data_IF_409557646747
#
_entry.id   IF_409557646747
#
_cell.length_a   1.000
_cell.length_b   1.000
_cell.length_c   1.000
_cell.angle_alpha   90.00
_cell.angle_beta   90.00
_cell.angle_gamma   90.00
#
_symmetry.space_group_name_H-M   'P 1'
#
loop_
_entity.id
_entity.type
_entity.pdbx_description
1 polymer ?
#
# COMPACT_ATOMS: atom_id res chain seq x y z
N UNK A 1 -25.28 -18.48 14.42
CA UNK A 1 -23.83 -16.96 13.70
C UNK A 1 -23.14 -16.83 15.00
N UNK A 2 -23.28 -16.50 15.62
CA UNK A 2 -22.35 -15.91 16.79
C UNK A 2 -21.24 -16.96 17.02
N UNK A 3 -21.63 -18.63 16.94
CA UNK A 3 -20.69 -19.45 17.16
C UNK A 3 -19.19 -19.04 15.70
N UNK A 4 -19.43 -19.06 14.99
CA UNK A 4 -19.06 -19.07 13.65
C UNK A 4 -18.21 -18.01 13.28
N UNK A 5 -18.96 -16.64 14.12
CA UNK A 5 -18.08 -15.51 13.75
C UNK A 5 -17.12 -15.74 14.87
N UNK A 6 -17.03 -15.71 16.01
CA UNK A 6 -15.94 -15.95 16.87
C UNK A 6 -14.89 -17.59 16.49
N UNK A 7 -15.35 -18.20 15.58
CA UNK A 7 -14.31 -18.93 15.46
C UNK A 7 -13.48 -18.17 14.28
N UNK A 8 -14.09 -17.73 12.96
CA UNK A 8 -13.34 -17.41 12.19
C UNK A 8 -12.35 -15.86 12.90
N UNK A 9 -13.09 -15.03 13.77
CA UNK A 9 -12.00 -14.17 14.38
C UNK A 9 -10.81 -15.10 15.56
N UNK A 10 -11.22 -16.18 15.91
CA UNK A 10 -9.82 -17.00 16.45
C UNK A 10 -8.95 -17.17 15.17
N UNK A 11 -9.57 -18.07 13.98
CA UNK A 11 -8.64 -18.09 12.79
C UNK A 11 -7.80 -16.89 11.81
N UNK A 12 -8.58 -15.99 11.71
CA UNK A 12 -7.96 -14.85 11.28
C UNK A 12 -6.75 -13.94 12.27
N UNK A 13 -7.20 -14.45 13.99
CA UNK A 13 -5.99 -13.59 15.08
C UNK A 13 -4.91 -14.81 14.55
N UNK A 14 -5.24 -15.74 14.65
CA UNK A 14 -3.90 -17.00 14.51
C UNK A 14 -3.13 -16.83 13.42
N UNK A 15 -4.04 -16.61 11.61
CA UNK A 15 -2.95 -16.04 11.15
C UNK A 15 -2.08 -14.60 10.73
N UNK A 16 -2.81 -13.56 11.98
CA UNK A 16 -2.21 -12.57 11.90
C UNK A 16 -0.99 -12.71 12.79
N UNK A 17 -0.73 -13.52 13.71
CA UNK A 17 0.53 -13.74 14.60
C UNK A 17 1.44 -14.96 14.04
N UNK A 18 1.41 -15.02 12.50
CA UNK A 18 2.42 -15.88 11.93
C UNK A 18 3.30 -14.64 11.31
N UNK A 19 2.46 -13.87 11.23
CA UNK A 19 3.25 -12.54 10.39
C UNK A 19 4.47 -12.28 11.04
N UNK A 20 4.72 -11.77 11.86
CA UNK A 20 5.33 -10.99 12.99
C UNK A 20 6.68 -12.06 12.92
N UNK A 21 6.53 -13.33 13.37
CA UNK A 21 7.55 -14.39 13.53
C UNK A 21 8.38 -14.58 12.15
N UNK A 22 7.57 -14.20 11.02
CA UNK A 22 8.28 -14.34 9.89
C UNK A 22 9.38 -13.13 9.50
N UNK A 23 9.41 -11.98 10.18
CA UNK A 23 10.21 -10.62 10.02
C UNK A 23 10.88 -11.42 11.15
N UNK A 24 10.91 -11.55 11.95
CA UNK A 24 12.21 -11.89 12.98
C UNK A 24 12.92 -12.94 12.66
N UNK A 25 12.66 -13.52 11.55
CA UNK A 25 13.97 -14.47 10.76
C UNK A 25 14.64 -13.95 9.47
N UNK A 26 14.52 -13.00 9.47
CA UNK A 26 15.33 -12.42 8.54
C UNK A 26 15.45 -10.78 8.41
N UNK A 27 15.98 -10.49 9.72
CA UNK A 27 16.14 -9.08 10.23
C UNK A 27 17.48 -8.69 9.61
N UNK A 28 18.47 -9.40 8.61
CA UNK A 28 19.15 -8.87 7.80
C UNK A 28 19.04 -7.92 6.81
N UNK A 29 17.69 -8.56 6.03
CA UNK A 29 17.40 -7.69 5.16
C UNK A 29 16.67 -7.04 5.48
N UNK A 30 16.07 -7.08 6.41
CA UNK A 30 15.05 -5.66 6.51
C UNK A 30 16.32 -4.17 7.36
N UNK A 31 17.49 -4.85 7.61
CA UNK A 31 18.57 -3.65 7.84
C UNK A 31 19.09 -3.49 6.71
N UNK A 32 19.18 -4.07 5.54
CA UNK A 32 19.61 -3.69 4.39
C UNK A 32 18.52 -2.36 3.20
N UNK A 33 17.56 -2.75 3.55
CA UNK A 33 16.34 -1.81 3.32
C UNK A 33 16.57 -0.72 3.51
N UNK A 34 16.56 -0.59 4.90
CA UNK A 34 16.52 0.24 5.67
C UNK A 34 17.62 1.39 5.69
N UNK A 35 19.11 0.63 4.73
CA UNK A 35 19.97 1.35 5.12
C UNK A 35 19.88 1.98 3.29
N UNK A 36 19.13 0.91 2.54
CA UNK A 36 19.09 1.50 0.78
C UNK A 36 17.78 2.74 1.16
N UNK A 37 17.30 2.50 1.74
CA UNK A 37 15.79 3.17 1.97
C UNK A 37 16.31 4.70 2.16
N UNK A 38 17.30 4.89 3.32
CA UNK A 38 18.20 5.84 3.84
C UNK A 38 19.10 6.57 2.76
N UNK A 39 19.48 5.69 2.04
CA UNK A 39 20.34 6.63 0.49
C UNK A 39 19.35 7.27 -0.14
N UNK A 40 17.96 6.49 -0.56
CA UNK A 40 17.15 7.10 -1.58
C UNK A 40 16.69 8.19 -0.89
N UNK A 41 16.52 8.52 0.44
CA UNK A 41 16.36 9.38 0.82
C UNK A 41 17.19 10.90 0.98
N UNK A 42 18.67 10.45 1.16
CA UNK A 42 19.23 11.32 1.24
C UNK A 42 19.13 12.28 -0.91
N UNK A 43 19.49 11.11 -1.92
CA UNK A 43 19.27 11.49 -3.08
C UNK A 43 18.08 12.19 -3.35
N UNK A 44 16.65 11.91 -2.65
CA UNK A 44 15.47 12.51 -3.42
C UNK A 44 15.77 14.06 -2.34
N UNK A 45 15.95 13.74 -1.74
CA UNK A 45 16.40 15.18 -0.58
C UNK A 45 17.16 16.63 -1.96
N UNK A 46 18.25 15.58 -1.92
CA UNK A 46 18.96 16.33 -2.73
C UNK A 46 18.76 17.01 -3.85
N UNK A 47 18.22 16.05 -5.05
CA UNK A 47 17.21 16.04 -5.80
C UNK A 47 15.90 17.40 -5.57
N UNK A 48 15.43 17.13 -4.97
CA UNK A 48 14.63 18.25 -4.89
C UNK A 48 14.93 19.72 -4.50
N UNK A 49 16.39 19.55 -3.53
CA UNK A 49 16.71 21.02 -3.43
C UNK A 49 17.36 21.71 -4.24
N UNK A 50 17.99 20.64 -5.16
CA UNK A 50 18.74 21.29 -6.50
C UNK A 50 17.00 21.70 -7.72
N UNK A 51 15.99 21.13 -7.42
CA UNK A 51 15.45 21.74 -8.45
C UNK A 51 14.66 23.11 -8.18
N UNK A 52 14.68 22.96 -7.07
CA UNK A 52 14.18 24.44 -5.98
C UNK A 52 15.52 25.32 -5.92
N UNK A 53 16.41 25.39 -6.85
CA UNK A 53 17.56 26.27 -6.35
C UNK A 53 17.55 27.69 -7.29
N UNK A 54 16.65 27.72 -7.99
CA UNK A 54 16.37 28.44 -9.40
C UNK A 54 14.55 29.14 -9.02
N UNK A 55 13.95 28.23 -8.42
CA UNK A 55 12.58 28.28 -8.28
C UNK A 55 11.78 28.38 -7.08
N UNK A 56 11.16 29.38 -6.50
CA UNK A 56 10.91 29.52 -4.94
C UNK A 56 9.62 28.72 -4.45
N UNK A 57 8.60 28.39 -5.89
CA UNK A 57 7.38 26.79 -5.99
C UNK A 57 7.38 26.13 -6.73
N UNK A 58 6.66 24.75 -6.90
CA UNK A 58 6.84 24.11 -7.87
C UNK A 58 5.41 23.03 -7.66
N UNK A 59 4.50 23.38 -8.74
CA UNK A 59 3.22 22.91 -8.66
C UNK A 59 2.14 23.31 -7.27
N UNK A 60 2.42 24.94 -7.29
CA UNK A 60 1.88 25.71 -5.72
C UNK A 60 2.83 25.19 -4.26
N UNK A 61 3.76 24.27 -4.34
CA UNK A 61 4.20 23.94 -2.97
C UNK A 61 5.66 24.44 -2.97
N UNK A 62 6.20 24.70 -1.51
CA UNK A 62 7.44 25.28 -1.29
C UNK A 62 8.17 23.99 -0.93
N UNK A 63 9.62 24.67 -1.16
CA UNK A 63 10.07 23.67 -0.89
C UNK A 63 10.36 22.56 0.66
N UNK A 64 10.07 23.48 1.51
CA UNK A 64 9.61 22.71 2.81
C UNK A 64 8.31 21.60 2.86
N UNK A 65 7.62 22.08 2.36
CA UNK A 65 6.14 21.48 2.07
C UNK A 65 6.57 19.99 1.56
N UNK A 66 6.86 20.36 -0.01
CA UNK A 66 7.85 19.41 -0.90
C UNK A 66 8.55 18.13 -0.27
N UNK A 67 9.74 18.69 0.85
CA UNK A 67 10.59 17.64 1.87
C UNK A 67 9.56 17.35 2.06
N UNK A 68 9.05 17.73 3.37
CA UNK A 68 8.33 17.06 4.25
C UNK A 68 7.30 16.09 4.00
N UNK A 69 6.37 16.46 2.88
CA UNK A 69 5.30 15.05 1.89
C UNK A 69 6.35 14.06 1.63
N UNK A 70 7.84 14.39 1.07
CA UNK A 70 8.16 13.34 0.12
C UNK A 70 8.66 12.56 1.32
N UNK A 71 9.32 13.24 2.90
CA UNK A 71 9.58 12.33 3.94
C UNK A 71 8.68 11.54 4.36
N UNK A 72 7.41 11.44 4.26
CA UNK A 72 6.55 11.11 5.08
C UNK A 72 5.71 10.12 3.98
N UNK A 73 5.97 10.53 2.73
CA UNK A 73 5.74 9.32 1.91
C UNK A 73 6.41 8.18 2.11
N UNK A 74 8.40 8.27 2.49
CA UNK A 74 9.38 7.60 2.21
C UNK A 74 8.67 6.65 3.26
N UNK A 75 8.75 6.87 4.28
CA UNK A 75 8.33 6.52 5.84
C UNK A 75 6.84 4.87 5.36
N UNK A 76 5.88 6.19 4.88
CA UNK A 76 4.68 5.11 4.38
C UNK A 76 4.97 4.19 3.25
N UNK A 77 5.71 4.06 2.22
CA UNK A 77 5.76 3.88 1.24
C UNK A 77 5.78 1.99 1.41
N UNK A 78 5.35 1.57 2.39
CA UNK A 78 5.08 0.39 2.41
C UNK A 78 3.46 0.17 1.91
N UNK A 79 2.27 1.62 1.91
CA UNK A 79 1.07 1.65 1.35
C UNK A 79 0.79 1.98 0.14
N UNK A 80 2.51 2.04 -0.53
CA UNK A 80 2.11 2.41 -2.42
C UNK A 80 3.21 0.94 -2.81
N UNK A 81 3.92 0.12 -2.11
CA UNK A 81 4.79 -0.86 -2.79
C UNK A 81 3.25 -1.82 -3.07
N UNK A 82 2.21 -1.80 -2.47
CA UNK A 82 1.23 -2.98 -2.72
C UNK A 82 1.10 -3.99 -1.65
N UNK A 83 0.42 -5.09 -1.94
CA UNK A 83 0.29 -6.20 -0.95
C UNK A 83 0.80 -7.43 -1.74
N UNK A 84 1.45 -7.93 -0.82
CA UNK A 84 1.96 -9.55 -1.22
C UNK A 84 1.60 -10.26 -2.16
N UNK A 85 -0.15 -10.14 -2.17
CA UNK A 85 -1.38 -10.99 -2.43
C UNK A 85 -0.95 -11.39 -3.91
N UNK A 86 -0.49 -11.23 -4.86
CA UNK A 86 -0.10 -11.02 -6.40
C UNK A 86 0.67 -12.55 -6.26
N UNK A 87 2.19 -12.38 -5.49
CA UNK A 87 2.64 -13.28 -5.16
C UNK A 87 2.62 -14.62 -4.85
N UNK A 88 1.72 -14.15 -3.43
CA UNK A 88 1.33 -15.51 -2.48
C UNK A 88 -0.08 -16.43 -3.62
N UNK A 89 -0.70 -15.44 -4.17
CA UNK A 89 -1.74 -16.21 -5.24
C UNK A 89 -1.01 -17.03 -6.28
N UNK A 90 -0.29 -16.56 -6.52
CA UNK A 90 1.05 -17.17 -7.59
C UNK A 90 1.94 -18.32 -7.44
N UNK A 91 2.33 -18.08 -6.32
CA UNK A 91 3.12 -19.20 -5.43
C UNK A 91 2.15 -20.35 -5.18
N UNK A 92 0.71 -20.18 -4.78
CA UNK A 92 0.01 -21.00 -4.27
C UNK A 92 -0.83 -21.64 -5.85
N UNK A 93 -0.62 -20.66 -6.88
CA UNK A 93 -0.91 -21.98 -7.82
C UNK A 93 0.59 -22.78 -8.63
N UNK A 94 1.40 -22.54 -8.73
CA UNK A 94 2.86 -22.57 -9.00
C UNK A 94 2.99 -24.31 -8.08
N UNK A 95 2.92 -24.24 -6.94
CA UNK A 95 3.01 -25.16 -5.78
C UNK A 95 2.04 -25.98 -5.92
N UNK A 96 0.92 -26.11 -6.60
CA UNK A 96 -0.52 -26.35 -6.36
C UNK A 96 -0.81 -26.53 -4.91
N UNK A 97 -0.55 -25.74 -4.07
CA UNK A 97 -1.25 -25.46 -2.78
C UNK A 97 -2.64 -24.46 -2.91
N UNK A 98 -2.95 -23.99 -4.07
CA UNK A 98 -4.52 -23.03 -3.72
C UNK A 98 -5.30 -24.49 -3.19
N UNK A 99 -5.58 -25.57 -3.72
CA UNK A 99 -6.63 -26.13 -3.34
C UNK A 99 -6.47 -26.51 -1.76
N UNK A 100 -5.75 -26.45 -1.29
CA UNK A 100 -5.74 -26.88 0.41
C UNK A 100 -6.14 -25.37 1.15
N UNK A 101 -6.08 -24.11 0.31
CA UNK A 101 -6.68 -23.30 0.85
C UNK A 101 -7.81 -22.81 0.65
N UNK A 102 -8.26 -23.42 -0.78
CA UNK A 102 -10.16 -23.63 -0.66
C UNK A 102 -10.59 -24.09 -0.20
N UNK A 103 -10.23 -25.24 0.48
CA UNK A 103 -10.68 -26.65 1.07
C UNK A 103 -10.95 -25.67 2.58
N UNK A 104 -10.19 -24.85 3.07
CA UNK A 104 -10.38 -24.00 4.42
C UNK A 104 -11.91 -23.57 4.54
N UNK A 105 -12.03 -23.62 6.03
CA UNK A 105 -13.48 -23.25 6.05
C UNK A 105 -13.87 -21.46 6.53
N UNK A 106 -12.56 -20.60 6.04
CA UNK A 106 -12.61 -19.21 6.13
C UNK A 106 -12.74 -18.72 4.13
N UNK A 107 -13.02 -17.74 4.40
CA UNK A 107 -13.19 -16.84 3.17
C UNK A 107 -11.42 -16.39 2.53
N UNK A 108 -10.91 -16.90 1.84
CA UNK A 108 -9.59 -16.78 1.27
C UNK A 108 -9.23 -15.05 1.23
N UNK A 109 -9.99 -14.53 0.33
CA UNK A 109 -9.58 -13.01 0.13
C UNK A 109 -9.69 -12.08 1.28
N UNK A 110 -10.51 -12.37 2.72
CA UNK A 110 -10.45 -11.79 3.80
C UNK A 110 -9.25 -12.63 4.67
N UNK A 111 -8.92 -13.66 4.32
CA UNK A 111 -7.86 -13.91 5.76
C UNK A 111 -6.36 -13.50 4.86
N UNK A 112 -6.26 -13.28 3.68
CA UNK A 112 -5.41 -12.26 2.96
C UNK A 112 -5.29 -11.25 3.14
N UNK A 113 -6.53 -10.65 2.98
CA UNK A 113 -6.16 -9.42 3.46
C UNK A 113 -5.70 -8.83 5.04
N UNK A 114 -6.87 -9.73 6.18
CA UNK A 114 -5.88 -9.29 7.33
C UNK A 114 -4.52 -9.47 7.62
N UNK A 115 -3.69 -11.02 6.63
CA UNK A 115 -2.33 -10.95 6.88
C UNK A 115 -1.52 -9.81 6.20
N UNK A 116 -2.39 -9.06 5.15
CA UNK A 116 -1.57 -7.65 4.50
C UNK A 116 -1.85 -6.65 5.28
N UNK A 117 -2.50 -6.78 6.00
CA UNK A 117 -3.22 -5.36 6.78
C UNK A 117 -2.38 -5.42 8.03
N UNK A 118 -2.16 -7.00 8.45
CA UNK A 118 -0.92 -6.61 9.63
C UNK A 118 0.36 -6.75 9.10
N UNK A 119 0.91 -6.89 7.89
CA UNK A 119 2.30 -6.57 7.15
C UNK A 119 2.24 -4.89 6.84
N UNK A 120 1.30 -4.46 6.53
CA UNK A 120 1.31 -3.01 6.77
C UNK A 120 1.82 -2.10 8.07
N UNK A 121 1.01 -3.03 8.92
CA UNK A 121 1.23 -2.44 10.62
C UNK A 121 2.54 -2.50 10.52
N UNK A 122 3.20 -4.01 10.21
CA UNK A 122 4.46 -4.38 10.69
C UNK A 122 5.50 -3.26 9.88
N UNK A 123 5.57 -3.12 8.68
CA UNK A 123 6.83 -2.77 7.70
C UNK A 123 6.62 -1.19 8.00
N UNK A 124 5.43 -0.53 8.34
CA UNK A 124 5.42 1.02 9.13
C UNK A 124 6.15 1.12 10.18
N UNK A 125 5.99 -0.13 11.23
CA UNK A 125 6.82 0.19 12.57
C UNK A 125 7.88 -0.36 12.51
N UNK A 126 8.54 -1.11 11.40
CA UNK A 126 10.03 -1.20 11.14
C UNK A 126 10.45 0.18 10.53
N UNK A 127 10.28 0.97 9.87
CA UNK A 127 10.57 2.11 8.88
C UNK A 127 10.73 3.32 10.41
N UNK A 128 10.22 2.91 11.61
CA UNK A 128 10.29 4.12 12.23
C UNK A 128 11.53 4.57 12.23
N UNK A 129 12.81 3.83 12.72
CA UNK A 129 14.38 4.20 12.30
C UNK A 129 14.37 5.35 11.30
N UNK A 130 13.66 5.07 10.11
CA UNK A 130 13.61 5.84 8.82
C UNK A 130 12.73 7.65 9.41
N UNK A 131 12.09 7.46 9.80
CA UNK A 131 11.14 8.86 10.60
C UNK A 131 12.49 9.20 11.75
N UNK A 132 13.26 8.98 12.24
CA UNK A 132 14.02 9.71 13.12
C UNK A 132 14.52 9.95 12.57
N UNK A 133 15.43 9.42 11.50
CA UNK A 133 16.46 9.81 10.87
C UNK A 133 16.29 11.30 10.42
N UNK A 134 14.70 11.43 9.21
CA UNK A 134 14.37 12.23 8.66
C UNK A 134 14.27 13.04 9.61
N UNK A 135 13.90 13.19 10.57
CA UNK A 135 13.75 14.36 11.58
C UNK A 135 14.89 14.98 11.92
N UNK A 136 16.06 13.96 12.20
CA UNK A 136 17.14 14.69 13.02
C UNK A 136 17.80 15.30 11.67
N UNK A 137 18.39 14.91 10.31
CA UNK A 137 18.74 15.20 9.52
C UNK A 137 18.17 16.43 8.27
N UNK A 138 16.69 16.26 8.45
CA UNK A 138 15.75 16.86 7.59
C UNK A 138 14.78 17.70 7.80
N UNK A 139 14.93 17.57 9.29
CA UNK A 139 13.26 18.06 9.90
C UNK A 139 12.77 18.22 9.62
N UNK A 140 12.20 16.59 9.73
CA UNK A 140 10.58 15.82 9.58
C UNK A 140 9.71 16.88 10.53
N UNK A 141 8.63 17.40 10.01
CA UNK A 141 7.49 17.97 10.71
C UNK A 141 6.72 16.63 11.07
N UNK A 142 5.86 16.88 11.70
CA UNK A 142 4.68 15.98 12.16
C UNK A 142 3.69 16.48 12.76
N UNK A 143 2.65 16.86 12.82
CA UNK A 143 1.20 17.54 12.96
C UNK A 143 0.90 17.36 14.55
N UNK A 144 0.50 18.20 15.17
CA UNK A 144 0.08 18.02 17.09
C UNK A 144 -1.06 17.54 16.33
N UNK A 145 -1.66 18.17 15.60
CA UNK A 145 -3.39 17.91 16.13
C UNK A 145 -4.03 16.17 16.00
N UNK A 146 -4.25 15.75 16.76
CA UNK A 146 -4.44 14.18 17.57
C UNK A 146 -5.95 14.02 15.99
N UNK A 147 -6.72 15.34 15.43
CA UNK A 147 -7.59 14.51 14.17
C UNK A 147 -7.08 14.17 13.18
N UNK A 148 -5.64 15.23 13.05
CA UNK A 148 -4.99 14.88 11.43
C UNK A 148 -4.17 13.36 11.40
N UNK A 149 -4.21 13.18 12.63
CA UNK A 149 -3.46 11.52 13.02
C UNK A 149 -4.46 10.70 13.00
N UNK A 150 -6.10 11.10 13.27
CA UNK A 150 -7.10 9.83 12.79
C UNK A 150 -7.31 9.76 11.42
N UNK A 151 -7.47 11.36 10.84
CA UNK A 151 -7.90 11.58 9.54
C UNK A 151 -6.68 10.45 8.76
N UNK A 152 -5.76 10.37 8.97
CA UNK A 152 -4.65 10.20 8.18
C UNK A 152 -4.65 8.25 8.57
N UNK A 153 -5.23 8.39 9.67
CA UNK A 153 -5.09 6.76 9.45
C UNK A 153 -6.46 6.08 8.62
N UNK A 154 -7.50 6.02 9.10
CA UNK A 154 -8.27 6.12 8.46
C UNK A 154 -8.01 6.19 6.81
N UNK A 155 -7.94 7.78 6.17
CA UNK A 155 -7.56 7.02 4.54
C UNK A 155 -6.50 6.39 4.14
N UNK A 156 -5.34 5.63 5.35
CA UNK A 156 -4.45 4.90 4.88
C UNK A 156 -5.34 3.41 4.99
N UNK A 157 -6.08 3.20 5.91
CA UNK A 157 -6.55 2.01 6.17
C UNK A 157 -7.57 1.92 4.67
N UNK A 158 -8.45 2.88 4.21
CA UNK A 158 -9.23 2.54 3.22
C UNK A 158 -8.34 2.66 1.90
N UNK A 159 -7.04 3.15 1.79
CA UNK A 159 -6.42 3.52 0.42
C UNK A 159 -5.55 1.66 0.57
N UNK A 160 -5.13 1.34 1.34
CA UNK A 160 -4.77 0.06 1.93
C UNK A 160 -5.68 -1.11 1.20
N UNK A 161 -6.75 -0.90 1.84
CA UNK A 161 -7.96 -1.80 1.59
C UNK A 161 -7.96 -1.81 -0.33
N UNK A 162 -8.12 -0.36 -0.88
CA UNK A 162 -8.37 -0.23 -2.42
C UNK A 162 -7.69 -0.91 -3.06
N UNK A 163 -6.23 -1.10 -2.42
CA UNK A 163 -5.03 -1.39 -3.07
C UNK A 163 -4.95 -3.12 -3.15
N UNK A 164 -5.26 -3.94 -2.00
CA UNK A 164 -5.54 -4.81 -1.89
C UNK A 164 -6.43 -5.57 -2.67
N UNK A 165 -7.97 -4.83 -3.21
CA UNK A 165 -8.90 -5.06 -3.92
C UNK A 165 -8.19 -5.14 -5.36
N UNK A 166 -7.65 -4.45 -5.97
CA UNK A 166 -7.11 -3.92 -6.69
C UNK A 166 -5.62 -4.81 -7.29
N UNK A 167 -4.87 -5.09 -6.45
CA UNK A 167 -3.65 -6.86 -6.30
C UNK A 167 -3.93 -7.82 -6.29
N UNK A 168 -5.26 -8.27 -5.45
CA UNK A 168 -6.24 -9.25 -5.80
C UNK A 168 -6.66 -9.72 -6.84
N UNK A 169 -6.89 -8.74 -7.79
CA UNK A 169 -7.57 -8.73 -9.69
C UNK A 169 -6.60 -9.17 -9.91
N UNK A 170 -5.50 -8.27 -10.19
CA UNK A 170 -4.40 -9.20 -11.01
C UNK A 170 -3.91 -10.43 -10.10
N UNK A 171 -3.81 -10.64 -8.99
CA UNK A 171 -3.18 -12.11 -8.59
C UNK A 171 -4.40 -13.21 -9.62
N UNK A 172 -5.75 -13.05 -9.26
CA UNK A 172 -6.66 -13.70 -10.03
C UNK A 172 -5.64 -14.25 -11.53
N UNK A 173 -5.21 -13.25 -12.38
CA UNK A 173 -4.56 -13.57 -13.67
C UNK A 173 -3.20 -14.88 -13.48
N UNK A 174 -2.66 -15.05 -11.97
CA UNK A 174 -2.22 -16.21 -11.46
C UNK A 174 -3.33 -17.77 -11.62
N UNK A 175 -4.89 -17.59 -11.49
CA UNK A 175 -4.97 -18.95 -12.20
C UNK A 175 -5.02 -19.56 -13.37
N UNK A 176 -5.02 -18.35 -14.23
CA UNK A 176 -4.51 -18.45 -15.58
C UNK A 176 -3.34 -18.68 -16.07
N UNK A 177 -2.05 -18.15 -15.17
CA UNK A 177 -0.68 -18.15 -15.68
C UNK A 177 -0.23 -18.42 -15.11
N UNK A 178 0.92 -19.49 -15.00
CA UNK A 178 1.81 -19.23 -13.59
C UNK A 178 3.07 -18.20 -13.40
N UNK A 179 2.81 -17.67 -14.73
CA UNK A 179 4.21 -16.54 -14.67
C UNK A 179 3.53 -15.25 -14.88
N UNK A 180 3.32 -14.87 -13.43
CA UNK A 180 2.93 -13.54 -12.97
C UNK A 180 3.86 -12.56 -12.99
N UNK A 181 5.13 -13.00 -12.65
CA UNK A 181 6.22 -12.36 -12.21
C UNK A 181 6.18 -10.55 -12.93
N UNK A 182 6.28 -10.76 -14.38
CA UNK A 182 6.36 -9.35 -15.33
C UNK A 182 5.27 -8.95 -14.58
N UNK A 183 3.73 -9.15 -14.36
CA UNK A 183 2.98 -8.20 -14.39
C UNK A 183 2.89 -7.79 -12.94
N UNK A 184 3.69 -8.06 -11.76
CA UNK A 184 3.85 -7.40 -10.60
C UNK A 184 4.80 -6.72 -10.64
N UNK A 185 5.81 -7.05 -11.61
CA UNK A 185 7.28 -5.67 -11.96
C UNK A 185 6.35 -4.64 -12.09
N UNK A 186 5.57 -4.78 -13.63
CA UNK A 186 4.36 -3.46 -14.16
C UNK A 186 3.66 -2.92 -13.11
N UNK A 187 2.89 -3.77 -12.47
CA UNK A 187 2.54 -3.15 -11.22
C UNK A 187 2.89 -2.48 -10.34
N UNK A 188 4.32 -2.94 -9.87
CA UNK A 188 5.34 -2.16 -9.12
C UNK A 188 5.65 -0.77 -9.44
N UNK A 189 5.97 -0.52 -10.51
CA UNK A 189 6.32 0.33 -11.07
C UNK A 189 5.52 1.60 -11.27
N UNK A 190 4.16 1.05 -11.94
CA UNK A 190 3.04 1.91 -11.83
C UNK A 190 2.42 2.76 -10.63
N UNK A 191 2.96 1.52 -9.67
CA UNK A 191 2.47 2.35 -7.97
C UNK A 191 3.69 3.12 -7.56
N UNK A 192 5.12 3.15 -7.69
CA UNK A 192 5.77 4.15 -7.61
C UNK A 192 5.73 5.28 -8.56
N UNK A 193 5.32 5.34 -9.40
CA UNK A 193 5.27 6.60 -10.47
C UNK A 193 3.70 7.00 -9.97
N UNK A 194 2.29 6.91 -9.69
CA UNK A 194 1.52 7.12 -9.77
C UNK A 194 0.87 7.49 -8.26
N UNK A 195 1.40 6.37 -6.74
CA UNK A 195 1.15 6.77 -6.28
C UNK A 195 1.28 8.08 -5.18
N UNK A 196 2.32 9.20 -5.94
CA UNK A 196 2.73 10.39 -5.37
C UNK A 196 3.98 10.35 -4.40
N UNK A 197 4.78 8.95 -5.14
CA UNK A 197 5.99 8.09 -4.01
C UNK A 197 7.52 9.12 -4.43
N UNK A 198 7.36 9.50 -5.53
CA UNK A 198 8.62 10.21 -5.85
C UNK A 198 8.46 11.62 -6.23
N UNK A 199 6.95 12.21 -6.25
CA UNK A 199 6.45 13.27 -6.85
C UNK A 199 5.11 13.36 -6.34
N UNK A 200 4.72 14.63 -5.53
CA UNK A 200 3.10 14.82 -5.48
C UNK A 200 2.79 14.99 -6.70
N UNK A 201 1.69 14.96 -6.71
CA UNK A 201 0.62 14.54 -8.23
C UNK A 201 0.02 15.89 -8.44
N UNK A 202 0.71 17.17 -7.45
CA UNK A 202 0.37 18.53 -7.61
C UNK A 202 1.59 19.01 -8.22
N UNK A 203 2.47 18.55 -8.21
CA UNK A 203 3.49 18.59 -8.79
C UNK A 203 3.24 17.79 -10.56
N UNK A 204 2.65 17.18 -11.36
CA UNK A 204 2.50 17.18 -12.40
C UNK A 204 1.45 17.66 -13.01
N UNK A 205 1.73 17.57 -14.85
CA UNK A 205 1.40 17.82 -15.47
C UNK A 205 -0.55 17.87 -15.69
N UNK A 206 -1.73 18.45 -15.74
CA UNK A 206 -2.95 18.10 -15.45
C UNK A 206 -3.45 16.85 -16.27
N UNK A 207 -2.57 16.68 -17.35
CA UNK A 207 -3.01 15.34 -18.24
C UNK A 207 -2.55 13.84 -17.13
N UNK A 208 -1.45 13.97 -16.74
CA UNK A 208 -1.00 13.09 -15.61
C UNK A 208 -1.92 12.90 -14.87
N UNK A 209 -2.08 14.06 -14.08
CA UNK A 209 -2.17 13.76 -12.89
C UNK A 209 -3.94 13.48 -12.69
N UNK A 210 -4.68 13.71 -14.05
CA UNK A 210 -5.81 13.16 -13.87
C UNK A 210 -6.04 11.30 -13.93
N UNK A 211 -5.03 11.30 -14.67
CA UNK A 211 -4.63 10.01 -14.97
C UNK A 211 -4.03 9.00 -13.66
N UNK A 212 -3.11 9.73 -12.98
CA UNK A 212 -2.83 9.00 -11.82
C UNK A 212 -4.19 9.27 -10.30
N UNK A 213 -5.21 10.07 -10.77
CA UNK A 213 -6.02 10.44 -10.44
C UNK A 213 -7.29 9.54 -10.07
N UNK A 214 -7.35 8.59 -11.36
CA UNK A 214 -8.23 7.43 -12.14
C UNK A 214 -7.25 5.76 -11.38
N UNK A 215 -6.20 6.48 -11.18
CA UNK A 215 -5.88 4.94 -10.89
C UNK A 215 -5.68 4.72 -9.30
N UNK A 216 -5.83 3.81 -9.03
CA UNK A 216 -5.79 3.44 -7.31
C UNK A 216 -4.49 3.63 -6.75
N UNK A 217 -3.44 3.98 -7.09
CA UNK A 217 -2.46 4.16 -6.42
C UNK A 217 -2.50 5.50 -5.64
N UNK A 218 -2.69 6.52 -5.64
CA UNK A 218 -2.72 7.60 -5.41
C UNK A 218 -3.41 7.07 -4.23
N UNK A 219 -4.96 6.61 -4.11
CA UNK A 219 -5.83 6.48 -2.40
C UNK A 219 -4.60 5.77 -1.63
N UNK A 220 -3.75 5.15 -2.03
CA UNK A 220 -3.21 4.29 -1.07
C UNK A 220 -1.93 5.25 -0.10
N UNK A 221 -1.28 5.88 -1.06
CA UNK A 221 -0.20 6.76 -0.38
C UNK A 221 -0.39 8.32 -0.88
N UNK A 222 -0.64 9.06 -1.63
CA UNK A 222 -0.89 10.58 -2.13
C UNK A 222 -2.24 10.74 -0.81
N UNK A 223 -3.01 10.52 -0.87
CA UNK A 223 -4.10 11.06 -0.61
C UNK A 223 -3.80 10.90 1.02
N UNK A 224 -3.80 9.61 1.99
CA UNK A 224 -3.15 10.13 3.68
C UNK A 224 -1.89 10.50 3.93
N UNK A 225 -0.52 10.65 3.09
CA UNK A 225 0.28 11.78 2.89
C UNK A 225 0.08 13.31 3.07
N UNK A 226 -0.96 13.16 2.20
CA UNK A 226 -1.10 14.55 1.79
C UNK A 226 -2.09 15.52 3.20
N UNK A 227 -2.87 14.70 3.54
CA UNK A 227 -3.52 14.94 4.71
C UNK A 227 -2.53 15.62 5.71
N UNK A 228 -2.00 14.25 6.14
CA UNK A 228 -0.34 14.14 7.49
C UNK A 228 0.33 15.03 7.55
N UNK A 229 0.82 15.80 5.99
CA UNK A 229 1.58 16.92 5.23
C UNK A 229 1.00 17.79 5.33
N UNK A 230 -0.07 18.59 5.62
CA UNK A 230 -0.84 19.44 5.68
C UNK A 230 -1.45 20.21 4.20
N UNK A 231 -0.82 19.84 3.13
CA UNK A 231 -1.03 19.77 2.03
C UNK A 231 -3.10 19.50 1.76
N UNK A 232 -3.18 18.63 2.06
CA UNK A 232 -4.58 18.83 2.11
C UNK A 232 -5.31 19.46 3.36
N UNK A 233 -6.06 19.89 3.34
CA UNK A 233 -6.93 20.40 4.87
C UNK A 233 -8.51 19.87 5.25
N UNK A 234 -8.21 19.48 6.49
CA UNK A 234 -9.22 18.38 7.19
C UNK A 234 -11.03 18.84 6.30
N UNK A 235 -11.03 19.94 5.90
CA UNK A 235 -12.46 19.96 5.25
C UNK A 235 -12.60 19.64 4.30
N UNK A 236 -11.60 19.63 3.77
CA UNK A 236 -11.97 17.75 1.87
C UNK A 236 -11.98 16.58 2.49
N UNK A 237 -11.76 16.48 3.72
CA UNK A 237 -12.02 14.57 4.21
C UNK A 237 -13.58 14.35 3.97
N UNK A 238 -14.53 14.38 3.96
CA UNK A 238 -15.67 14.00 3.72
C UNK A 238 -15.85 13.57 1.93
N UNK A 239 -15.40 14.46 1.45
CA UNK A 239 -15.04 14.12 -0.24
C UNK A 239 -13.77 13.23 -0.09
N UNK A 240 -12.70 13.07 0.07
CA UNK A 240 -11.70 12.28 0.31
C UNK A 240 -12.12 10.70 0.49
N UNK A 241 -12.58 10.57 1.79
CA UNK A 241 -13.29 9.30 2.30
C UNK A 241 -14.59 8.90 1.24
N UNK A 242 -15.27 9.30 0.99
CA UNK A 242 -16.25 9.19 -0.21
C UNK A 242 -15.64 8.74 -1.61
N UNK A 243 -14.96 9.44 -1.74
CA UNK A 243 -13.60 8.59 -3.22
C UNK A 243 -13.25 7.44 -2.85
N UNK A 244 -12.48 7.08 -1.73
CA UNK A 244 -11.88 5.85 -1.32
C UNK A 244 -13.10 5.10 -0.84
N UNK A 245 -14.45 5.32 -0.58
CA UNK A 245 -15.24 4.39 -0.07
C UNK A 245 -15.70 3.52 -1.39
N UNK A 246 -16.13 4.81 -2.46
CA UNK A 246 -16.32 4.70 -3.48
C UNK A 246 -15.80 3.51 -4.34
N UNK A 247 -14.25 3.92 -4.65
CA UNK A 247 -13.08 3.20 -5.29
C UNK A 247 -13.13 1.67 -4.33
N UNK A 248 -13.34 1.47 -3.01
CA UNK A 248 -13.31 0.24 -2.03
C UNK A 248 -14.44 -0.44 -2.62
N UNK A 249 -15.58 0.26 -3.14
CA UNK A 249 -16.93 -0.31 -3.25
C UNK A 249 -17.17 -1.29 -4.52
N UNK A 250 -16.30 -0.37 -5.72
CA UNK A 250 -16.44 -0.90 -6.91
C UNK A 250 -14.93 -2.31 -7.14
N UNK A 251 -13.99 -1.83 -6.54
CA UNK A 251 -12.82 -2.99 -6.40
C UNK A 251 -13.13 -4.16 -6.02
N UNK A 252 -13.90 -4.19 -4.77
CA UNK A 252 -14.41 -5.34 -3.82
C UNK A 252 -15.15 -6.18 -4.39
N UNK A 253 -16.69 -5.41 -5.31
CA UNK A 253 -17.53 -6.19 -6.17
C UNK A 253 -16.58 -6.56 -6.88
N UNK A 254 -15.82 -6.12 -7.88
CA UNK A 254 -14.89 -6.62 -9.03
C UNK A 254 -13.68 -7.72 -8.74
N UNK A 255 -13.11 -7.42 -7.86
CA UNK A 255 -12.25 -8.25 -7.41
C UNK A 255 -13.00 -10.17 -6.98
N UNK A 256 -14.32 -9.57 -6.06
CA UNK A 256 -15.15 -10.82 -5.36
C UNK A 256 -15.52 -11.65 -6.46
N UNK A 257 -16.40 -11.17 -7.72
CA UNK A 257 -16.77 -11.02 -9.19
C UNK A 257 -15.83 -11.85 -9.65
N UNK A 258 -14.46 -11.58 -9.84
CA UNK A 258 -13.50 -12.47 -10.99
C UNK A 258 -13.14 -13.24 -9.86
N UNK A 259 -12.34 -13.33 -8.63
CA UNK A 259 -12.22 -14.43 -7.82
C UNK A 259 -13.30 -15.33 -7.93
N UNK A 260 -14.15 -15.57 -7.74
CA UNK A 260 -15.44 -16.38 -8.22
C UNK A 260 -15.44 -17.13 -9.75
N UNK A 261 -14.84 -16.50 -10.88
CA UNK A 261 -14.92 -17.19 -11.90
C UNK A 261 -13.47 -17.65 -12.02
N UNK A 262 -12.29 -17.21 -11.64
CA UNK A 262 -11.49 -17.95 -11.69
C UNK A 262 -10.78 -18.78 -10.84
N UNK A 263 -11.66 -19.32 -9.81
CA UNK A 263 -12.05 -20.52 -9.40
C UNK A 263 -12.16 -21.85 -9.84
N UNK A 264 -13.35 -21.75 -10.78
CA UNK A 264 -13.17 -22.62 -11.54
C UNK A 264 -12.98 -22.89 -12.90
N UNK A 265 -11.82 -22.27 -12.95
CA UNK A 265 -10.61 -23.04 -13.85
C UNK A 265 -9.84 -23.74 -13.12
N UNK A 266 -9.38 -23.71 -11.86
CA UNK A 266 -8.76 -24.38 -10.62
C UNK A 266 -8.63 -26.03 -11.43
N UNK A 267 -8.06 -26.91 -12.00
CA UNK A 267 -8.10 -28.09 -12.00
C UNK A 267 -7.42 -28.62 -11.18
N UNK A 268 -7.57 -29.33 -10.76
CA UNK A 268 -6.48 -30.37 -9.42
C UNK A 268 -6.00 -31.52 -10.68
N UNK A 269 -4.29 -31.33 -10.45
CA UNK A 269 -3.73 -32.03 -11.21
C UNK A 269 -3.51 -33.46 -10.31
N UNK A 270 -4.05 -34.51 -10.19
CA UNK A 270 -3.80 -35.31 -9.49
C UNK A 270 -5.68 -36.27 -8.67
N UNK A 271 -6.17 -35.50 -9.32
CA UNK A 271 -7.26 -36.77 -9.41
C UNK A 271 -7.61 -37.22 -10.47
#
# INVERSE_FOLDING_TARGET
MVVSLKRNLRAYGGMAAVVPKMFMAYSIWVWMGLFVQIIAIVILVAFWRAVYSNTTTVGGLDLQTTINYLLLAQVFAAAAAGTNVIYDIGDLMREGGIGIVLLRPVDMQASFYVSNAVQLFIDTLLRLPLALFAWVFFGLTLPGEPAVWLAFLVSLLLGHAVMFCFDWIIGCVGFYSTEIWGLSVLRYGMGLFFSGALIPLDMMPDWLRTIAAVLPFSQALYLPVSILSGITPLGELPRIWLLQLGYLAVLLVASRAIFSRAVRVVTVQGG
#
